data_IF_967513271360
#
_entry.id   IF_967513271360
#
_cell.length_a   1.000
_cell.length_b   1.000
_cell.length_c   1.000
_cell.angle_alpha   90.00
_cell.angle_beta   90.00
_cell.angle_gamma   90.00
#
_symmetry.space_group_name_H-M   'P 1'
#
loop_
_entity.id
_entity.type
_entity.pdbx_description
1 polymer ?
#
# COMPACT_ATOMS: atom_id res chain seq x y z
N UNK A 1 22.02 19.87 3.79
CA UNK A 1 20.57 19.27 2.83
C UNK A 1 20.85 18.00 3.24
N UNK A 2 19.27 18.16 3.56
CA UNK A 2 18.70 16.85 3.66
C UNK A 2 18.87 15.92 2.53
N UNK A 3 19.22 14.55 2.27
CA UNK A 3 18.86 13.86 1.33
C UNK A 3 17.33 13.60 1.44
N UNK A 4 16.69 13.45 0.00
CA UNK A 4 15.52 13.41 -0.01
C UNK A 4 14.89 12.21 0.62
N UNK A 5 14.07 11.81 1.92
CA UNK A 5 13.76 10.40 2.28
C UNK A 5 13.50 9.31 1.31
N UNK A 6 13.99 7.95 1.11
CA UNK A 6 13.72 7.39 0.62
C UNK A 6 12.25 6.42 0.81
N UNK A 7 11.61 6.17 0.05
CA UNK A 7 10.12 5.88 0.79
C UNK A 7 9.63 4.05 -0.19
N UNK A 8 9.22 3.65 0.53
CA UNK A 8 8.92 1.86 0.08
C UNK A 8 7.46 1.38 0.56
N UNK A 9 6.68 1.84 -0.56
CA UNK A 9 5.59 1.59 -0.10
C UNK A 9 5.09 0.56 -0.42
N UNK A 10 4.13 -0.85 1.01
CA UNK A 10 3.84 -1.48 0.80
C UNK A 10 2.80 -1.93 0.67
N UNK A 11 2.00 -2.74 -0.31
CA UNK A 11 0.68 -2.71 -0.11
C UNK A 11 0.02 -4.04 -0.74
N UNK A 12 -1.31 -4.52 0.02
CA UNK A 12 -1.80 -5.46 -0.32
C UNK A 12 -2.93 -5.50 -1.45
N UNK A 13 -2.75 -6.81 -1.96
CA UNK A 13 -3.64 -7.27 -3.06
C UNK A 13 -4.81 -8.14 -2.38
N UNK A 14 -5.98 -8.27 -2.56
CA UNK A 14 -6.96 -9.21 -2.26
C UNK A 14 -8.10 -9.06 -3.20
N UNK A 15 -9.68 -9.40 -2.70
CA UNK A 15 -10.59 -9.36 -3.47
C UNK A 15 -10.54 -8.02 -4.98
N UNK A 16 -10.59 -6.83 -4.30
CA UNK A 16 -10.99 -5.57 -5.37
C UNK A 16 -9.10 -5.30 -5.69
N UNK A 17 -8.68 -4.87 -6.76
CA UNK A 17 -8.01 -4.22 -7.45
C UNK A 17 -7.87 -3.10 -7.19
N UNK A 18 -9.33 -2.56 -7.42
CA UNK A 18 -9.97 -1.24 -7.21
C UNK A 18 -9.03 -0.51 -5.65
N UNK A 19 -9.87 -1.39 -4.74
CA UNK A 19 -9.03 -1.12 -3.58
C UNK A 19 -7.67 -0.37 -3.11
N UNK A 20 -6.48 -1.73 -3.75
CA UNK A 20 -5.60 -1.03 -4.16
C UNK A 20 -4.88 -0.07 -4.90
N UNK A 21 -5.75 -0.08 -5.95
CA UNK A 21 -5.65 1.09 -7.30
C UNK A 21 -5.76 2.72 -6.45
N UNK A 22 -7.08 2.50 -6.20
CA UNK A 22 -7.28 4.01 -5.37
C UNK A 22 -7.01 4.00 -4.10
N UNK A 23 -6.41 4.14 -3.20
CA UNK A 23 -5.67 4.04 -2.34
C UNK A 23 -4.09 4.58 -2.73
N UNK A 24 -3.57 4.00 -3.95
CA UNK A 24 -2.01 4.43 -4.10
C UNK A 24 -2.03 5.51 -4.99
N UNK A 25 -3.76 5.70 -5.75
CA UNK A 25 -3.43 7.47 -6.75
C UNK A 25 -4.09 7.99 -5.56
N UNK A 26 -4.50 8.14 -4.12
CA UNK A 26 -4.69 8.97 -3.30
C UNK A 26 -3.41 9.07 -2.60
N UNK A 27 -2.69 8.34 -2.36
CA UNK A 27 -1.51 8.24 -1.54
C UNK A 27 -0.52 9.45 -2.64
N UNK A 28 -0.36 8.81 -3.91
CA UNK A 28 0.58 9.84 -4.63
C UNK A 28 -0.32 10.70 -5.37
N UNK A 29 -1.20 11.50 -5.30
CA UNK A 29 -2.35 12.48 -5.69
C UNK A 29 -2.16 13.80 -4.20
N UNK A 30 -1.73 13.19 -2.97
CA UNK A 30 -1.39 14.11 -1.75
C UNK A 30 0.24 14.19 -1.59
N UNK A 31 0.90 13.93 -2.69
CA UNK A 31 2.43 14.30 -2.74
C UNK A 31 3.35 13.31 -2.82
N UNK A 32 3.02 12.11 -2.24
CA UNK A 32 3.85 10.69 -1.60
C UNK A 32 4.45 10.28 -2.89
N UNK A 33 5.24 9.95 -3.48
CA UNK A 33 6.27 9.69 -4.73
C UNK A 33 7.17 8.13 -3.88
N UNK A 34 6.82 7.13 -3.71
CA UNK A 34 7.54 6.16 -3.23
C UNK A 34 8.15 5.63 -4.69
N UNK A 35 9.88 5.30 -4.00
CA UNK A 35 10.96 5.05 -4.96
C UNK A 35 10.86 3.26 -5.36
N UNK A 36 10.19 2.87 -4.20
CA UNK A 36 10.21 1.44 -4.73
C UNK A 36 8.72 0.75 -3.78
N UNK A 37 7.68 0.09 -4.35
CA UNK A 37 6.25 -0.56 -4.10
C UNK A 37 6.56 -2.05 -4.24
N UNK A 38 6.27 -2.93 -2.68
CA UNK A 38 5.89 -3.87 -3.02
C UNK A 38 4.35 -4.28 -2.66
N UNK A 39 3.92 -4.92 -3.57
CA UNK A 39 2.30 -5.49 -3.76
C UNK A 39 2.75 -7.40 -2.84
N UNK A 40 1.86 -7.68 -1.79
CA UNK A 40 1.60 -8.94 -1.43
C UNK A 40 0.54 -9.42 -1.54
N UNK A 41 0.52 -10.29 -2.11
CA UNK A 41 -0.83 -11.05 -3.01
C UNK A 41 -0.91 -12.26 -2.08
N UNK A 42 -2.06 -13.16 -2.32
CA UNK A 42 -2.05 -14.59 -2.12
C UNK A 42 -2.03 -14.95 -3.73
N UNK A 43 -2.07 -16.11 -3.60
CA UNK A 43 -1.52 -17.19 -4.37
C UNK A 43 -3.54 -16.98 -5.67
N UNK A 44 -4.75 -17.24 -5.06
CA UNK A 44 -5.67 -17.25 -5.61
C UNK A 44 -6.84 -15.54 -6.09
N UNK A 45 -5.57 -15.02 -5.76
CA UNK A 45 -5.44 -13.26 -6.56
C UNK A 45 -4.23 -12.87 -7.40
N UNK A 46 -3.14 -13.82 -7.62
CA UNK A 46 -1.81 -13.62 -8.19
C UNK A 46 -2.02 -13.35 -9.72
N UNK A 47 -3.61 -13.78 -10.32
CA UNK A 47 -3.68 -13.64 -12.07
C UNK A 47 -4.50 -12.20 -11.98
N UNK A 48 -4.21 -11.15 -11.13
CA UNK A 48 -4.81 -9.56 -11.02
C UNK A 48 -3.87 -9.17 -11.15
N UNK A 49 -2.10 -9.75 -10.39
CA UNK A 49 -0.91 -9.04 -10.40
C UNK A 49 -0.65 -7.79 -11.89
N UNK A 50 -0.58 -8.72 -13.31
CA UNK A 50 -0.67 -7.61 -14.19
C UNK A 50 -1.25 -6.46 -14.52
N UNK A 51 -2.56 -6.56 -14.11
CA UNK A 51 -3.60 -5.55 -14.32
C UNK A 51 -3.17 -4.16 -13.12
N UNK A 52 -2.46 -4.98 -11.57
CA UNK A 52 -2.75 -3.72 -10.81
C UNK A 52 -1.10 -3.19 -11.03
N UNK A 53 -0.07 -4.30 -11.63
CA UNK A 53 1.54 -3.33 -11.94
C UNK A 53 1.33 -2.61 -12.84
N UNK A 54 0.44 -2.23 -14.18
CA UNK A 54 0.15 -1.38 -15.12
C UNK A 54 -0.48 -0.34 -14.62
N UNK A 55 -1.64 -0.30 -14.07
CA UNK A 55 -2.22 0.32 -13.15
C UNK A 55 -1.49 1.47 -12.18
N UNK A 56 -0.79 1.00 -11.47
CA UNK A 56 0.45 1.42 -10.41
C UNK A 56 1.63 2.14 -11.48
N UNK A 57 1.88 1.51 -12.44
CA UNK A 57 2.77 2.47 -13.46
C UNK A 57 1.99 3.55 -13.87
N UNK A 58 1.41 3.35 -14.60
CA UNK A 58 0.73 4.47 -15.47
C UNK A 58 0.28 5.62 -14.03
N UNK A 59 -0.65 5.64 -13.10
CA UNK A 59 0.03 6.60 -11.67
C UNK A 59 0.93 7.04 -11.76
N UNK A 60 2.05 6.31 -11.41
CA UNK A 60 3.01 6.88 -11.16
C UNK A 60 3.49 8.43 -12.29
N UNK A 61 3.74 7.06 -13.24
CA UNK A 61 3.90 8.26 -14.72
C UNK A 61 3.29 9.50 -14.74
N UNK A 62 1.90 9.65 -14.83
CA UNK A 62 0.87 10.61 -14.52
C UNK A 62 1.57 11.63 -13.45
N UNK A 63 2.19 11.12 -12.43
CA UNK A 63 2.87 12.06 -11.46
C UNK A 63 4.55 12.93 -11.43
N UNK A 64 4.85 12.18 -12.81
CA UNK A 64 5.94 12.45 -13.01
C UNK A 64 7.29 11.36 -12.06
N UNK A 65 6.51 10.28 -12.00
CA UNK A 65 7.94 9.33 -11.27
C UNK A 65 7.60 7.66 -11.91
N UNK A 66 8.68 6.98 -11.56
CA UNK A 66 8.70 5.76 -12.09
C UNK A 66 9.40 4.84 -10.78
N UNK A 67 8.61 3.92 -9.99
CA UNK A 67 8.95 3.32 -8.78
C UNK A 67 9.76 1.94 -9.02
N UNK A 68 10.31 1.38 -8.75
CA UNK A 68 10.66 0.01 -8.87
C UNK A 68 9.39 -0.67 -8.12
N UNK A 69 8.56 -2.04 -8.78
CA UNK A 69 7.80 -2.75 -8.64
C UNK A 69 7.90 -4.38 -8.75
N UNK A 70 7.38 -4.29 -7.50
CA UNK A 70 7.87 -5.99 -6.77
C UNK A 70 6.56 -6.92 -6.87
N UNK A 71 6.15 -8.11 -6.81
CA UNK A 71 4.99 -8.94 -6.67
C UNK A 71 5.61 -10.03 -5.67
N UNK A 72 4.99 -10.21 -4.45
CA UNK A 72 5.11 -11.55 -3.36
C UNK A 72 4.00 -11.80 -3.60
N UNK A 73 4.24 -12.93 -3.99
CA UNK A 73 3.03 -14.30 -4.14
C UNK A 73 2.98 -15.15 -2.66
N UNK A 74 2.10 -15.26 -1.90
CA UNK A 74 1.96 -16.43 -0.79
C UNK A 74 1.44 -17.34 -1.24
N UNK A 75 1.34 -18.31 -0.53
CA UNK A 75 0.08 -19.46 -0.71
C UNK A 75 -0.77 -18.92 0.64
N UNK A 76 -2.03 -19.70 0.09
CA UNK A 76 -3.25 -19.18 0.41
C UNK A 76 -3.90 -19.66 1.94
N UNK A 77 -3.61 -18.81 2.88
CA UNK A 77 -4.11 -19.03 4.53
C UNK A 77 -2.71 -19.28 5.30
N UNK A 78 -1.45 -18.55 4.21
CA UNK A 78 -0.07 -18.88 4.98
C UNK A 78 0.27 -17.85 5.75
N UNK A 79 -0.03 -17.61 7.33
CA UNK A 79 -0.02 -16.87 7.79
C UNK A 79 1.83 -16.62 8.27
N UNK A 80 2.34 -17.69 8.66
CA UNK A 80 3.90 -18.11 8.94
C UNK A 80 4.73 -17.81 7.54
N UNK A 81 4.50 -17.38 6.31
CA UNK A 81 5.33 -17.33 5.41
C UNK A 81 5.07 -16.03 5.04
N UNK A 82 3.58 -15.64 5.21
CA UNK A 82 3.43 -14.07 5.32
C UNK A 82 4.49 -12.94 6.36
N UNK A 83 4.39 -13.52 7.45
CA UNK A 83 5.08 -12.85 8.45
C UNK A 83 6.37 -13.37 7.90
N UNK A 84 7.07 -14.54 7.88
CA UNK A 84 8.24 -14.63 7.30
C UNK A 84 8.68 -13.79 5.97
N UNK A 85 8.11 -13.73 5.06
CA UNK A 85 8.35 -12.81 4.02
C UNK A 85 8.31 -10.78 4.34
N UNK A 86 7.38 -10.49 5.12
CA UNK A 86 6.97 -9.22 5.92
C UNK A 86 8.43 -8.95 6.39
N UNK A 87 8.61 -9.95 7.33
CA UNK A 87 9.82 -9.31 8.13
C UNK A 87 11.23 -9.23 7.47
N UNK A 88 11.15 -10.61 6.44
CA UNK A 88 13.00 -10.33 5.58
C UNK A 88 12.42 -9.12 4.54
N UNK A 89 11.56 -8.84 3.93
CA UNK A 89 11.20 -7.36 3.28
C UNK A 89 11.72 -6.16 4.40
N UNK A 90 10.98 -6.08 5.43
CA UNK A 90 10.99 -4.83 6.23
C UNK A 90 12.55 -4.60 6.65
N UNK A 91 12.99 -5.75 7.11
CA UNK A 91 14.70 -5.51 7.40
C UNK A 91 15.84 -5.70 6.32
N UNK A 92 15.46 -5.93 4.93
CA UNK A 92 16.04 -5.55 3.78
C UNK A 92 15.78 -3.63 3.98
N UNK A 93 14.41 -2.71 4.01
CA UNK A 93 14.30 -1.68 3.73
C UNK A 93 14.64 -1.10 4.57
N UNK A 94 15.09 -1.49 6.04
CA UNK A 94 15.80 -0.66 7.22
C UNK A 94 16.86 -0.46 6.79
N UNK A 95 17.68 -1.73 6.58
CA UNK A 95 18.98 -1.80 6.13
C UNK A 95 19.76 -0.79 5.15
N UNK A 96 18.65 -0.73 4.11
CA UNK A 96 18.75 0.00 2.44
C UNK A 96 18.47 1.60 2.64
N UNK A 97 17.79 2.13 4.16
CA UNK A 97 17.78 3.09 4.72
C UNK A 97 16.20 3.62 4.22
N UNK A 98 15.06 2.82 3.61
CA UNK A 98 14.06 3.24 3.44
C UNK A 98 12.98 3.59 4.54
N UNK A 99 12.30 4.49 4.31
CA UNK A 99 10.96 4.50 5.09
C UNK A 99 9.87 3.80 4.72
N UNK A 100 9.12 2.96 5.39
CA UNK A 100 7.82 2.42 5.24
C UNK A 100 6.48 3.03 5.52
N UNK A 101 5.80 2.90 4.04
CA UNK A 101 4.51 3.06 3.95
C UNK A 101 3.72 1.93 3.65
N UNK A 102 2.68 1.27 5.03
CA UNK A 102 2.32 0.20 5.10
C UNK A 102 0.62 0.69 4.43
N UNK A 103 0.14 0.23 3.66
CA UNK A 103 -0.79 0.22 3.33
C UNK A 103 -2.01 -1.34 3.22
N UNK A 104 -2.71 -1.38 4.02
CA UNK A 104 -3.38 -2.42 4.71
C UNK A 104 -5.46 -2.48 4.10
N UNK A 105 -5.06 -1.44 2.96
CA UNK A 105 -6.71 -1.08 2.45
C UNK A 105 -7.77 -2.27 1.87
N UNK A 106 -6.67 -3.15 1.51
CA UNK A 106 -6.88 -4.58 0.59
C UNK A 106 -5.92 -5.85 1.39
N UNK A 107 -6.57 -6.94 0.47
CA UNK A 107 -5.73 -8.14 1.13
C UNK A 107 -6.68 -8.59 2.25
N UNK A 108 -6.28 -9.93 2.59
CA UNK A 108 -7.16 -10.36 3.32
C UNK A 108 -6.75 -10.33 4.95
N UNK A 109 -7.56 -10.18 5.89
CA UNK A 109 -7.27 -10.29 7.17
C UNK A 109 -6.28 -10.60 7.33
N UNK A 110 -6.07 -12.00 7.75
CA UNK A 110 -4.85 -12.74 7.79
C UNK A 110 -3.24 -11.84 7.56
N UNK A 111 -3.46 -11.67 6.02
CA UNK A 111 -2.26 -10.85 5.42
C UNK A 111 -1.95 -9.73 6.18
N UNK A 112 -2.84 -8.81 6.30
CA UNK A 112 -2.66 -7.78 6.72
C UNK A 112 -2.23 -7.43 7.80
N UNK A 113 -2.59 -8.51 9.10
CA UNK A 113 -2.27 -8.82 10.84
C UNK A 113 -0.95 -9.04 10.28
N UNK A 114 -0.58 -10.00 9.47
CA UNK A 114 0.64 -10.41 9.50
C UNK A 114 2.11 -9.24 9.14
N UNK A 115 1.40 -8.77 8.48
CA UNK A 115 2.63 -7.29 8.04
C UNK A 115 2.18 -6.38 9.19
N UNK A 116 0.89 -5.84 9.81
CA UNK A 116 1.00 -4.62 11.12
C UNK A 116 1.98 -5.58 12.50
N UNK A 117 1.71 -6.74 12.34
CA UNK A 117 2.96 -7.58 13.45
C UNK A 117 4.01 -6.98 13.44
N UNK A 118 4.17 -6.86 12.21
CA UNK A 118 5.82 -5.92 11.91
C UNK A 118 6.48 -4.95 12.66
N UNK A 119 5.24 -4.34 13.13
CA UNK A 119 5.61 -2.74 13.15
C UNK A 119 6.19 -2.64 15.03
N UNK A 120 6.11 -3.97 15.47
CA UNK A 120 6.62 -4.34 16.91
C UNK A 120 9.09 -4.16 16.61
N UNK A 121 9.25 -4.72 15.46
CA UNK A 121 10.15 -4.92 15.30
C UNK A 121 10.85 -3.39 14.16
N UNK A 122 10.45 -2.88 13.67
CA UNK A 122 10.36 -2.31 11.96
C UNK A 122 9.90 -1.17 12.13
N UNK A 123 10.49 0.39 11.95
CA UNK A 123 10.10 1.63 11.57
C UNK A 123 8.81 1.45 10.75
N UNK A 124 7.93 1.75 10.92
CA UNK A 124 6.88 2.05 9.59
C UNK A 124 6.66 3.51 10.04
N UNK A 125 6.44 4.70 8.78
CA UNK A 125 5.93 5.85 9.15
C UNK A 125 4.49 5.60 9.74
N UNK A 126 3.64 5.29 8.61
CA UNK A 126 2.60 5.52 8.03
C UNK A 126 1.99 3.97 8.13
N UNK A 127 0.64 3.60 8.54
CA UNK A 127 -0.20 2.57 8.31
C UNK A 127 -1.39 3.41 7.47
N UNK A 128 -1.75 3.13 6.20
CA UNK A 128 -2.40 3.69 5.21
C UNK A 128 -3.96 2.86 5.19
N UNK A 129 -4.77 3.72 5.22
CA UNK A 129 -6.35 2.58 4.82
C UNK A 129 -7.31 3.16 4.28
N UNK A 130 -7.80 3.53 3.06
CA UNK A 130 -9.00 4.06 2.33
C UNK A 130 -10.12 3.21 3.16
N UNK A 131 -10.79 4.07 3.94
CA UNK A 131 -12.03 4.01 4.36
C UNK A 131 -13.34 4.29 2.99
N UNK A 132 -13.69 3.11 2.38
CA UNK A 132 -15.21 4.15 1.82
C UNK A 132 -16.20 3.81 2.92
N UNK A 133 -17.12 4.77 2.97
CA UNK A 133 -18.15 5.20 3.94
C UNK A 133 -19.23 4.09 3.39
N UNK A 134 -19.55 3.88 2.11
CA UNK A 134 -20.81 3.36 1.24
C UNK A 134 -20.09 2.40 0.76
N UNK A 135 -20.76 1.29 0.20
CA UNK A 135 -20.17 0.47 -0.35
C UNK A 135 -21.11 -0.09 -2.11
N UNK A 136 -21.84 1.19 -2.31
CA UNK A 136 -22.03 1.41 -3.32
C UNK A 136 -21.35 1.83 -4.89
N UNK A 137 -19.99 2.21 -4.20
CA UNK A 137 -18.76 2.58 -5.39
C UNK A 137 -17.28 1.56 -4.87
N UNK A 138 -17.76 0.18 -5.04
CA UNK A 138 -16.64 -0.28 -4.39
C UNK A 138 -15.53 -0.94 -5.83
N UNK A 139 -16.42 -0.51 -6.57
CA UNK A 139 -15.47 -0.56 -8.20
C UNK A 139 -15.24 0.61 -9.05
N UNK A 140 -15.09 1.45 -8.82
CA UNK A 140 -15.33 2.46 -9.26
C UNK A 140 -13.31 3.31 -9.27
N UNK A 141 -13.45 3.95 -9.79
CA UNK A 141 -12.14 4.58 -10.14
C UNK A 141 -12.15 6.07 -8.81
N UNK A 142 -10.87 6.14 -8.46
CA UNK A 142 -10.76 7.47 -7.45
C UNK A 142 -11.97 8.97 -7.10
N UNK A 143 -11.45 9.03 -8.54
CA UNK A 143 -12.16 10.26 -9.30
C UNK A 143 -13.21 10.67 -9.46
N UNK A 144 -14.14 8.87 -9.79
CA UNK A 144 -15.87 8.68 -9.63
C UNK A 144 -16.46 8.27 -8.05
N UNK A 145 -15.75 8.54 -7.33
CA UNK A 145 -16.05 8.32 -5.56
C UNK A 145 -16.08 9.66 -4.87
N UNK A 146 -17.58 9.94 -4.17
CA UNK A 146 -17.56 11.28 -3.87
C UNK A 146 -16.57 11.76 -2.62
N UNK A 147 -15.82 12.94 -2.82
CA UNK A 147 -14.97 13.08 -1.92
C UNK A 147 -15.13 13.06 -0.46
N UNK A 148 -16.25 13.21 -0.16
CA UNK A 148 -16.43 13.16 1.04
C UNK A 148 -16.66 11.19 1.89
N UNK A 149 -16.86 10.38 1.02
CA UNK A 149 -17.16 9.21 0.66
C UNK A 149 -15.50 7.90 0.68
N UNK A 150 -14.65 8.98 0.36
CA UNK A 150 -13.25 8.48 0.49
C UNK A 150 -12.27 9.14 1.44
N UNK A 151 -12.19 8.18 2.78
CA UNK A 151 -11.44 8.80 3.61
C UNK A 151 -10.02 8.31 3.55
N UNK A 152 -8.74 8.37 2.84
CA UNK A 152 -7.12 8.43 3.32
C UNK A 152 -6.95 8.25 5.23
N UNK A 153 -6.74 7.38 5.98
CA UNK A 153 -6.22 7.29 7.02
C UNK A 153 -5.25 7.28 7.25
N UNK A 154 -4.54 7.41 8.12
CA UNK A 154 -3.10 7.04 8.92
C UNK A 154 -3.08 6.50 10.19
N UNK A 155 -3.13 4.86 10.15
CA UNK A 155 -3.80 4.99 11.90
C UNK A 155 -2.32 5.37 12.64
N UNK A 156 -1.15 5.55 12.37
CA UNK A 156 -0.13 6.02 12.89
C UNK A 156 -0.56 8.18 13.23
N UNK A 157 -1.32 8.44 13.00
CA UNK A 157 -1.34 9.90 13.01
C UNK A 157 -0.92 10.37 11.90
N UNK A 158 -2.09 11.55 11.61
CA UNK A 158 -1.12 12.34 10.46
C UNK A 158 -0.34 13.05 10.62
N UNK A 159 -0.60 13.81 11.89
CA UNK A 159 0.64 14.83 12.58
C UNK A 159 0.12 16.38 12.53
N UNK A 160 -0.68 16.84 13.09
CA UNK A 160 -1.79 17.80 13.19
C UNK A 160 -1.53 18.71 11.55
N UNK A 161 -1.77 18.25 10.23
CA UNK A 161 -1.75 18.73 9.19
C UNK A 161 -3.49 19.61 9.17
N UNK A 162 -3.64 20.67 9.17
CA UNK A 162 -4.69 21.46 9.14
C UNK A 162 -5.91 20.91 7.66
N UNK A 163 -6.65 20.48 8.12
CA UNK A 163 -7.77 20.40 7.28
C UNK A 163 -7.53 21.29 6.35
N UNK A 164 -7.63 21.44 5.11
CA UNK A 164 -7.83 22.78 3.91
C UNK A 164 -9.48 22.05 3.45
#
# INVERSE_FOLDING_TARGET
MVSPRKIAYVTLLGRSEWALVNTYYAVVSRGRKPNKVFIFTEETYRKKLPRVVEALKAISQAYNFTPEIEAVVIPDNSFLEADRKFKKLFQSLEREGYTIGLDITSGRKALATAAVVQLREFPVDRIIYMALLDMDFPDRPYMMIPAHMQRLKNFLGDGDAPRQ
#
